data_IF_971127881304
#
_entry.id   IF_971127881304
#
_cell.length_a   1.000
_cell.length_b   1.000
_cell.length_c   1.000
_cell.angle_alpha   90.00
_cell.angle_beta   90.00
_cell.angle_gamma   90.00
#
_symmetry.space_group_name_H-M   'P 1'
#
loop_
_entity.id
_entity.type
_entity.pdbx_description
1 polymer ?
#
# COMPACT_ATOMS: atom_id res chain seq x y z
N UNK A 1 -14.53 -13.46 -3.69
CA UNK A 1 -13.12 -12.83 -3.58
C UNK A 1 -12.53 -13.56 -2.00
N UNK A 2 -12.54 -13.19 -1.03
CA UNK A 2 -12.36 -13.88 -0.10
C UNK A 2 -11.66 -15.33 -0.23
N UNK A 3 -11.90 -15.94 -0.90
CA UNK A 3 -11.58 -17.77 -1.16
C UNK A 3 -10.13 -17.11 -1.86
N UNK A 4 -10.07 -16.87 -2.77
CA UNK A 4 -8.91 -16.52 -3.68
C UNK A 4 -7.63 -15.76 -2.83
N UNK A 5 -7.96 -14.55 -2.29
CA UNK A 5 -7.20 -13.84 -0.99
C UNK A 5 -6.82 -15.15 0.10
N UNK A 6 -7.63 -15.56 0.42
CA UNK A 6 -7.73 -16.61 1.75
C UNK A 6 -6.20 -17.56 1.16
N UNK A 7 -6.35 -18.25 -0.12
CA UNK A 7 -5.18 -19.18 -0.82
C UNK A 7 -3.97 -18.45 -0.84
N UNK A 8 -4.21 -17.86 -1.03
CA UNK A 8 -3.04 -16.42 -1.59
C UNK A 8 -2.08 -16.36 -0.32
N UNK A 9 -2.80 -16.08 0.35
CA UNK A 9 -2.23 -15.40 1.72
C UNK A 9 -1.41 -17.16 1.91
N UNK A 10 -1.98 -18.12 2.26
CA UNK A 10 -1.54 -19.69 2.70
C UNK A 10 -0.61 -19.62 2.02
N UNK A 11 -0.62 -19.49 0.74
CA UNK A 11 0.76 -19.83 -0.03
C UNK A 11 2.06 -19.09 -0.08
N UNK A 12 2.04 -17.91 0.18
CA UNK A 12 2.94 -16.83 0.55
C UNK A 12 3.45 -16.60 1.84
N UNK A 13 2.55 -17.31 2.95
CA UNK A 13 2.49 -17.45 3.94
C UNK A 13 3.46 -18.46 4.46
N UNK A 14 3.48 -20.07 3.65
CA UNK A 14 4.68 -20.65 3.78
C UNK A 14 6.12 -20.67 2.62
N UNK A 15 5.72 -19.38 1.76
CA UNK A 15 6.60 -19.19 0.94
C UNK A 15 8.09 -18.84 1.33
N UNK A 16 9.14 -19.22 1.43
CA UNK A 16 10.32 -18.58 1.23
C UNK A 16 10.39 -17.58 1.74
N UNK A 17 11.38 -16.86 2.47
CA UNK A 17 11.65 -15.43 2.36
C UNK A 17 12.51 -14.81 0.90
N UNK A 18 13.03 -15.88 0.69
CA UNK A 18 13.41 -15.28 -1.37
C UNK A 18 12.27 -15.44 -2.61
N UNK A 19 11.19 -16.09 -1.72
CA UNK A 19 9.77 -16.33 -2.92
C UNK A 19 8.97 -14.91 -2.63
N UNK A 20 9.06 -14.37 -0.99
CA UNK A 20 8.45 -13.05 -0.50
C UNK A 20 9.39 -11.72 -1.14
N UNK A 21 10.57 -11.72 -1.10
CA UNK A 21 11.27 -10.69 -1.97
C UNK A 21 10.80 -10.43 -3.64
N UNK A 22 10.28 -11.31 -3.96
CA UNK A 22 9.61 -11.18 -5.78
C UNK A 22 8.59 -10.78 -5.53
N UNK A 23 8.17 -10.42 -4.79
CA UNK A 23 6.30 -10.11 -4.06
C UNK A 23 6.39 -8.18 -4.56
N UNK A 24 7.33 -7.61 -4.41
CA UNK A 24 7.60 -5.93 -5.10
C UNK A 24 7.51 -6.19 -6.85
N UNK A 25 8.14 -7.10 -7.25
CA UNK A 25 8.17 -7.25 -9.02
C UNK A 25 7.35 -7.69 -9.53
N UNK A 26 6.68 -8.84 -8.93
CA UNK A 26 5.23 -8.90 -9.29
C UNK A 26 3.98 -8.15 -9.34
N UNK A 27 4.03 -7.08 -8.42
CA UNK A 27 3.20 -6.07 -7.83
C UNK A 27 3.63 -5.01 -9.22
N UNK A 28 5.01 -4.70 -9.34
CA UNK A 28 5.05 -3.67 -10.21
C UNK A 28 4.80 -4.14 -11.83
N UNK A 29 4.83 -5.16 -12.30
CA UNK A 29 5.09 -6.23 -13.13
C UNK A 29 3.72 -6.84 -13.42
N UNK A 30 3.12 -7.08 -13.06
CA UNK A 30 1.69 -7.89 -12.86
C UNK A 30 0.48 -7.11 -12.07
N UNK A 31 0.60 -6.44 -11.15
CA UNK A 31 -0.74 -6.27 -10.55
C UNK A 31 -0.83 -4.33 -11.51
N UNK A 32 0.03 -3.77 -11.00
CA UNK A 32 0.04 -2.26 -11.25
C UNK A 32 -0.32 -1.84 -12.73
N UNK A 33 -0.15 -2.65 -13.96
CA UNK A 33 -0.69 -2.33 -15.27
C UNK A 33 -2.55 -2.60 -15.11
N UNK A 34 -2.88 -2.95 -13.97
CA UNK A 34 -4.32 -3.82 -13.93
C UNK A 34 -4.94 -2.64 -13.05
N UNK A 35 -4.48 -2.17 -12.45
CA UNK A 35 -5.16 -1.74 -11.33
C UNK A 35 -5.60 0.07 -11.76
N UNK A 36 -6.88 -0.17 -12.04
CA UNK A 36 -7.31 1.57 -12.30
C UNK A 36 -8.73 1.71 -11.78
N UNK A 37 -9.20 1.36 -10.52
CA UNK A 37 -10.12 1.59 -9.66
C UNK A 37 -9.72 1.73 -8.59
N UNK A 38 -10.35 2.28 -7.29
CA UNK A 38 -10.78 2.30 -6.09
C UNK A 38 -10.56 0.79 -5.45
N UNK A 39 -11.30 0.28 -5.76
CA UNK A 39 -11.73 -1.25 -5.45
C UNK A 39 -10.44 -1.68 -5.54
N UNK A 40 -10.16 -2.24 -6.92
CA UNK A 40 -8.67 -2.70 -7.16
C UNK A 40 -7.65 -2.66 -6.05
N UNK A 41 -7.40 -1.39 -6.00
CA UNK A 41 -5.71 -1.13 -4.83
C UNK A 41 -6.29 -1.52 -3.83
N UNK A 42 -7.49 -1.57 -3.20
CA UNK A 42 -7.86 -1.63 -1.85
C UNK A 42 -8.05 -3.42 -1.75
N UNK A 43 -7.82 -3.77 -2.75
CA UNK A 43 -7.27 -5.48 -2.91
C UNK A 43 -5.89 -5.97 -2.96
N UNK A 44 -5.30 -4.74 -3.68
CA UNK A 44 -4.36 -4.48 -3.51
C UNK A 44 -3.62 -4.33 -2.05
N UNK A 45 -3.88 -3.66 -1.41
CA UNK A 45 -3.57 -3.10 -0.03
C UNK A 45 -3.89 -4.38 1.02
N UNK A 46 -5.10 -5.18 0.53
CA UNK A 46 -5.58 -6.33 1.56
C UNK A 46 -4.23 -8.00 1.04
N UNK A 47 -3.94 -7.56 -0.22
CA UNK A 47 -3.24 -8.69 -0.64
C UNK A 47 -1.71 -8.37 0.21
N UNK A 48 -0.80 -7.23 0.11
CA UNK A 48 0.20 -7.05 1.04
C UNK A 48 0.44 -7.17 2.45
N UNK A 49 -0.92 -6.58 2.81
CA UNK A 49 -0.79 -6.46 3.94
C UNK A 49 -0.54 -7.08 5.34
N UNK A 50 -0.84 -8.03 5.16
CA UNK A 50 0.08 -9.39 6.16
C UNK A 50 1.35 -9.61 6.29
N UNK A 51 1.43 -9.47 4.85
CA UNK A 51 3.21 -9.86 4.72
C UNK A 51 4.53 -8.23 4.90
N UNK A 52 3.77 -7.07 4.98
CA UNK A 52 4.21 -5.75 5.69
C UNK A 52 4.89 -5.92 6.69
N UNK A 53 4.66 -6.19 7.71
CA UNK A 53 5.62 -6.19 9.22
C UNK A 53 6.75 -7.41 9.00
N UNK A 54 6.59 -9.02 8.22
CA UNK A 54 7.59 -9.46 8.02
C UNK A 54 8.82 -9.31 7.08
N UNK A 55 8.13 -8.24 5.94
CA UNK A 55 9.02 -7.78 4.94
C UNK A 55 9.94 -6.59 6.14
N UNK A 56 9.58 -6.14 6.68
CA UNK A 56 10.22 -4.94 7.34
C UNK A 56 11.81 -5.49 8.18
N UNK A 57 10.80 -6.57 8.77
CA UNK A 57 12.31 -7.06 9.74
C UNK A 57 13.01 -7.76 8.96
N UNK A 58 13.09 -8.28 7.53
CA UNK A 58 13.60 -8.84 7.04
C UNK A 58 14.14 -8.30 5.83
N UNK A 59 13.86 -7.29 5.59
CA UNK A 59 14.59 -6.51 4.41
C UNK A 59 13.62 -5.13 4.23
N UNK A 60 13.71 -4.32 4.67
CA UNK A 60 13.64 -2.60 4.20
C UNK A 60 13.18 -2.27 2.98
N UNK A 61 13.92 -2.83 1.83
CA UNK A 61 14.08 -2.33 0.43
C UNK A 61 12.90 -2.78 0.01
N UNK A 62 12.71 -4.04 0.03
CA UNK A 62 11.23 -4.64 -0.72
C UNK A 62 9.81 -4.28 0.05
N UNK A 63 10.35 -3.41 1.45
CA UNK A 63 9.09 -2.59 1.67
C UNK A 63 8.76 -1.08 1.09
N UNK A 64 9.93 -0.55 0.60
CA UNK A 64 10.48 0.78 -0.16
C UNK A 64 9.54 0.45 -1.50
N UNK A 65 10.26 -0.87 -2.11
CA UNK A 65 9.67 -0.67 -3.20
C UNK A 65 7.88 -1.00 -3.35
N UNK A 66 7.66 -1.79 -2.54
CA UNK A 66 6.18 -1.77 -2.36
C UNK A 66 5.79 -0.74 -2.20
N UNK A 67 5.79 0.23 -1.09
CA UNK A 67 5.64 1.36 -1.13
C UNK A 67 5.35 2.54 -2.49
N UNK A 68 6.40 2.20 -2.84
CA UNK A 68 6.87 2.93 -4.34
C UNK A 68 5.38 2.54 -5.68
N UNK A 69 5.50 1.40 -5.85
CA UNK A 69 4.06 0.70 -6.32
C UNK A 69 2.65 1.20 -5.91
N UNK A 70 2.52 0.84 -4.42
CA UNK A 70 1.03 1.36 -4.32
C UNK A 70 0.73 2.72 -4.24
N UNK A 71 2.09 3.53 -4.45
CA UNK A 71 1.17 5.20 -4.46
C UNK A 71 1.72 5.45 -5.98
N UNK A 72 2.11 5.02 -6.51
CA UNK A 72 2.07 4.84 -8.28
C UNK A 72 0.21 4.43 -8.54
N UNK A 73 -0.26 3.12 -7.70
CA UNK A 73 -1.19 3.23 -8.12
C UNK A 73 -2.37 4.08 -7.57
N UNK A 74 -2.19 3.97 -6.23
CA UNK A 74 -2.86 5.73 -5.81
C UNK A 74 -2.77 7.09 -6.37
N UNK A 75 -2.14 7.51 -7.27
CA UNK A 75 -1.61 8.66 -8.11
C UNK A 75 -2.35 7.84 -9.31
N UNK A 76 -2.57 6.99 -10.11
CA UNK A 76 -3.25 6.21 -11.37
C UNK A 76 -5.16 6.39 -10.68
N UNK A 77 -5.00 5.85 -9.69
CA UNK A 77 -6.58 5.92 -9.22
C UNK A 77 -7.06 7.20 -8.91
N UNK A 78 -6.25 8.07 -8.35
CA UNK A 78 -6.65 9.58 -8.34
C UNK A 78 -6.81 10.35 -9.44
N UNK A 79 -5.92 10.29 -10.24
CA UNK A 79 -6.15 10.84 -11.74
C UNK A 79 -7.39 10.42 -12.09
N UNK A 80 -8.16 8.93 -11.99
CA UNK A 80 -9.33 8.62 -13.15
C UNK A 80 -10.19 8.56 -12.18
N UNK A 81 -10.37 8.49 -10.80
CA UNK A 81 -11.83 8.79 -9.92
C UNK A 81 -12.18 10.22 -9.54
N UNK A 82 -12.84 10.56 -9.38
CA UNK A 82 -13.83 12.12 -9.47
C UNK A 82 -13.59 12.08 -7.60
N UNK A 83 -14.05 11.19 -7.02
CA UNK A 83 -13.80 10.95 -5.39
C UNK A 83 -13.27 9.50 -5.11
N UNK A 84 -12.71 9.65 -4.00
CA UNK A 84 -12.07 8.53 -3.50
C UNK A 84 -12.95 8.07 -2.07
N UNK A 85 -13.77 6.97 -1.51
CA UNK A 85 -14.72 6.75 -0.63
C UNK A 85 -13.78 6.71 0.51
N UNK A 86 -12.63 5.72 0.24
CA UNK A 86 -11.93 4.31 0.93
C UNK A 86 -10.82 4.82 1.63
N UNK A 87 -10.12 6.15 1.52
CA UNK A 87 -8.82 6.53 1.56
C UNK A 87 -8.17 5.92 3.06
N UNK A 88 -9.40 6.00 3.95
CA UNK A 88 -8.94 5.81 5.54
C UNK A 88 -8.22 4.24 5.64
N UNK A 89 -8.79 3.21 4.85
CA UNK A 89 -8.45 2.24 4.43
C UNK A 89 -6.82 1.77 3.87
N UNK A 90 -6.68 2.85 2.83
CA UNK A 90 -6.05 2.97 1.91
C UNK A 90 -4.48 3.29 2.87
N UNK A 91 -5.30 4.20 3.78
CA UNK A 91 -4.25 5.21 4.94
C UNK A 91 -3.68 4.05 5.59
N UNK A 92 -4.70 3.41 6.40
CA UNK A 92 -4.42 2.20 7.31
C UNK A 92 -3.11 0.99 7.03
N UNK A 93 -3.30 1.52 5.54
CA UNK A 93 -1.74 0.08 5.38
C UNK A 93 -0.60 0.53 4.46
N UNK A 94 -0.70 1.85 4.10
CA UNK A 94 0.20 2.51 3.38
C UNK A 94 0.94 3.22 4.07
N UNK A 95 0.53 4.43 5.41
CA UNK A 95 0.59 5.12 6.39
C UNK A 95 1.67 4.74 7.47
N UNK A 96 0.69 3.77 8.51
CA UNK A 96 1.99 3.26 9.26
C UNK A 96 3.20 2.55 9.36
N UNK A 97 3.41 1.92 7.58
CA UNK A 97 4.35 1.40 7.69
C UNK A 97 5.83 1.79 6.98
N UNK A 98 4.82 3.15 6.20
CA UNK A 98 5.53 3.29 4.99
C UNK A 98 5.74 5.13 4.78
N UNK A 99 5.02 6.21 5.54
CA UNK A 99 5.62 7.14 6.24
C UNK A 99 6.59 7.60 6.11
N UNK A 100 7.83 7.03 6.37
CA UNK A 100 9.24 7.59 6.50
C UNK A 100 10.03 7.55 5.37
N UNK A 101 9.09 6.95 4.13
CA UNK A 101 9.67 6.82 2.68
C UNK A 101 9.31 7.36 1.44
N UNK A 102 7.96 8.24 1.85
CA UNK A 102 6.73 8.59 0.56
C UNK A 102 6.62 10.17 1.00
N UNK A 103 7.22 10.63 1.83
CA UNK A 103 6.71 12.38 2.13
C UNK A 103 7.22 12.96 0.54
N UNK A 104 8.01 13.09 -0.28
CA UNK A 104 8.23 13.36 -1.62
C UNK A 104 7.40 13.11 -2.67
N UNK A 105 6.32 12.06 -2.44
CA UNK A 105 5.01 11.62 -3.54
C UNK A 105 4.04 12.18 -3.51
N UNK A 106 4.09 12.38 -1.68
CA UNK A 106 2.32 13.17 -1.44
C UNK A 106 2.18 14.11 -2.27
N UNK A 107 3.25 15.25 -2.83
CA UNK A 107 3.64 16.70 -3.42
C UNK A 107 3.12 16.33 -4.58
N UNK A 108 3.00 15.34 -5.29
CA UNK A 108 2.67 14.99 -6.49
C UNK A 108 0.91 14.97 -7.05
N UNK A 109 0.26 14.72 -6.02
CA UNK A 109 -1.17 14.55 -6.05
C UNK A 109 -1.91 15.50 -5.57
N UNK A 110 -3.33 15.49 -5.94
CA UNK A 110 -4.85 16.35 -5.74
C UNK A 110 -4.10 17.10 -4.09
N UNK A 111 -4.47 18.11 -4.37
CA UNK A 111 -4.38 19.10 -2.88
C UNK A 111 -5.30 18.61 -2.08
N UNK A 112 -6.66 18.32 -2.34
CA UNK A 112 -7.64 17.54 -1.59
C UNK A 112 -7.25 16.08 -0.69
N UNK A 113 -6.54 15.32 -1.64
CA UNK A 113 -5.87 14.25 -1.15
C UNK A 113 -4.46 13.82 -0.06
N UNK A 114 -3.95 15.24 -0.78
CA UNK A 114 -2.38 15.60 -0.27
C UNK A 114 -3.12 16.31 1.62
N UNK A 115 -3.87 16.47 1.57
CA UNK A 115 -4.43 17.44 2.82
C UNK A 115 -4.97 16.36 3.62
N UNK A 116 -6.11 15.37 3.43
CA UNK A 116 -6.90 14.28 3.94
C UNK A 116 -5.31 13.14 4.77
N UNK A 117 -4.44 12.94 3.57
CA UNK A 117 -3.12 12.52 4.04
C UNK A 117 -2.74 12.75 4.72
N UNK A 118 -2.20 14.19 5.00
CA UNK A 118 -1.26 14.89 6.18
C UNK A 118 -2.20 15.16 7.42
N UNK A 119 -3.64 15.19 7.28
CA UNK A 119 -4.31 14.85 8.71
C UNK A 119 -4.59 13.58 9.13
N UNK A 120 -4.41 12.47 8.47
CA UNK A 120 -4.69 11.41 8.67
C UNK A 120 -3.17 10.84 9.67
N UNK A 121 -2.27 11.25 9.14
CA UNK A 121 -0.57 10.90 9.46
C UNK A 121 -0.15 11.80 10.79
N UNK A 122 -1.05 12.96 11.05
CA UNK A 122 -1.03 13.27 12.60
C UNK A 122 -2.06 12.91 13.61
N UNK A 123 -2.70 12.31 13.08
CA UNK A 123 -3.94 11.32 13.79
C UNK A 123 -2.95 10.13 14.52
N UNK A 124 -2.38 9.55 13.24
CA UNK A 124 -1.44 8.70 14.21
C UNK A 124 -0.52 9.12 14.87
N UNK A 125 0.55 10.15 14.70
CA UNK A 125 1.54 10.60 15.46
C UNK A 125 1.06 10.89 17.31
N UNK A 126 -0.29 11.31 17.08
CA UNK A 126 -1.12 11.62 18.61
C UNK A 126 -1.48 10.78 19.26
N UNK A 127 -1.38 9.46 18.66
CA UNK A 127 -2.34 8.41 18.76
C UNK A 127 -1.06 7.39 19.55
N UNK A 128 0.00 8.01 19.21
CA UNK A 128 1.64 7.32 19.99
C UNK A 128 1.89 7.83 21.11
N UNK A 129 1.50 9.36 21.32
CA UNK A 129 2.27 9.81 22.44
C UNK A 129 1.65 9.45 24.33
N UNK A 130 1.07 8.50 24.11
CA UNK A 130 -0.32 8.49 25.21
C UNK A 130 0.76 6.98 26.31
#
# INVERSE_FOLDING_TARGET
MSYTLALLHSYWFHGTFGQLCLMPQFIKEKIKPIVQTEEQLILVCYFVGPFLQRLQIERTKCIIDIAHELYQMLDTVDKKCTHLYHIDTIYRFTGNLLQKYIDERIDTMRPELQQKLRFLSQISDDSGSG
#
